data_IF_286728522464
#
_entry.id   IF_286728522464
#
_cell.length_a   1.000
_cell.length_b   1.000
_cell.length_c   1.000
_cell.angle_alpha   90.00
_cell.angle_beta   90.00
_cell.angle_gamma   90.00
#
_symmetry.space_group_name_H-M   'P 1'
#
loop_
_entity.id
_entity.type
_entity.pdbx_description
1 polymer ?
#
# COMPACT_ATOMS: atom_id res chain seq x y z
N UNK A 1 17.41 6.32 -11.16
CA UNK A 1 16.60 5.18 -10.87
C UNK A 1 15.60 6.51 -11.64
N UNK A 2 14.80 6.41 -12.72
CA UNK A 2 13.95 7.29 -13.79
C UNK A 2 13.13 6.44 -14.27
N UNK A 3 11.52 7.18 -14.38
CA UNK A 3 10.31 6.32 -14.86
C UNK A 3 10.02 5.81 -15.45
N UNK A 4 11.15 5.71 -16.55
CA UNK A 4 11.42 4.89 -18.01
C UNK A 4 11.61 3.54 -16.98
N UNK A 5 12.58 3.44 -16.34
CA UNK A 5 12.68 1.85 -15.33
C UNK A 5 11.29 1.53 -15.31
N UNK A 6 9.84 2.22 -15.05
CA UNK A 6 8.79 1.52 -14.85
C UNK A 6 8.02 1.28 -16.47
N UNK A 7 8.59 2.21 -17.31
CA UNK A 7 8.27 2.06 -18.89
C UNK A 7 8.72 0.87 -19.28
N UNK A 8 9.54 0.05 -19.34
CA UNK A 8 10.52 -0.84 -19.86
C UNK A 8 9.65 -2.33 -19.54
N UNK A 9 9.00 -2.18 -18.67
CA UNK A 9 7.90 -3.45 -18.14
C UNK A 9 6.88 -3.14 -19.02
N UNK A 10 6.01 -2.13 -20.03
CA UNK A 10 5.18 -2.01 -20.63
C UNK A 10 4.02 -2.17 -19.77
N UNK A 11 3.19 -3.44 -20.61
CA UNK A 11 1.87 -3.66 -19.43
C UNK A 11 2.25 -4.99 -18.73
N UNK A 12 4.01 -5.65 -19.32
CA UNK A 12 3.77 -6.26 -17.21
C UNK A 12 3.84 -5.84 -16.09
N UNK A 13 2.96 -6.86 -15.14
CA UNK A 13 3.16 -6.68 -13.89
C UNK A 13 3.49 -7.74 -13.15
N UNK A 14 4.70 -8.14 -13.88
CA UNK A 14 5.36 -9.65 -12.97
C UNK A 14 6.60 -8.88 -11.76
N UNK A 15 6.98 -10.06 -11.51
CA UNK A 15 8.31 -9.70 -10.40
C UNK A 15 9.39 -8.67 -11.03
N UNK A 16 9.81 -8.61 -11.70
CA UNK A 16 10.29 -7.59 -11.91
C UNK A 16 9.81 -6.29 -11.93
N UNK A 17 8.59 -5.80 -12.40
CA UNK A 17 7.60 -4.74 -11.90
C UNK A 17 7.49 -4.55 -10.83
N UNK A 18 7.56 -5.48 -10.07
CA UNK A 18 7.62 -5.60 -8.07
C UNK A 18 8.48 -4.85 -7.70
N UNK A 19 9.61 -5.20 -8.53
CA UNK A 19 11.22 -5.25 -7.53
C UNK A 19 10.85 -3.55 -7.98
N UNK A 20 10.79 -3.27 -9.00
CA UNK A 20 10.99 -1.56 -9.56
C UNK A 20 10.13 -1.16 -9.19
N UNK A 21 9.04 -1.32 -8.71
CA UNK A 21 8.44 -0.35 -7.51
C UNK A 21 8.76 -0.46 -6.20
N UNK A 22 9.24 -1.21 -6.07
CA UNK A 22 9.64 -1.36 -4.69
C UNK A 22 10.94 -0.23 -4.67
N UNK A 23 12.12 -0.71 -5.37
CA UNK A 23 13.46 0.25 -5.49
C UNK A 23 12.66 2.04 -5.85
N UNK A 24 12.16 2.26 -6.80
CA UNK A 24 11.91 3.70 -7.27
C UNK A 24 11.17 4.57 -6.53
N UNK A 25 9.84 3.13 -5.59
CA UNK A 25 9.25 3.96 -4.47
C UNK A 25 10.43 4.31 -3.20
N UNK A 26 11.26 3.66 -2.97
CA UNK A 26 11.99 3.85 -2.24
C UNK A 26 12.75 4.96 -2.24
N UNK A 27 13.21 5.17 -3.63
CA UNK A 27 14.24 6.41 -4.52
C UNK A 27 13.20 7.89 -4.20
N UNK A 28 12.60 7.63 -4.56
CA UNK A 28 11.04 8.69 -4.44
C UNK A 28 10.66 9.22 -3.44
N UNK A 29 10.72 8.38 -2.47
CA UNK A 29 10.62 9.21 -1.01
C UNK A 29 12.00 9.75 -0.35
N UNK A 30 13.20 9.08 -0.30
CA UNK A 30 14.62 9.65 -0.19
C UNK A 30 14.68 11.00 -0.81
N UNK A 31 14.04 11.28 -2.50
CA UNK A 31 13.90 12.54 -2.94
C UNK A 31 12.53 13.10 -2.32
N UNK A 32 12.25 13.15 -1.50
CA UNK A 32 10.84 14.01 -0.68
C UNK A 32 9.74 14.41 -1.65
N UNK A 33 9.38 12.82 -2.52
CA UNK A 33 8.40 12.54 -3.07
C UNK A 33 7.44 11.21 -2.73
N UNK A 34 7.15 11.60 -1.38
CA UNK A 34 6.53 10.68 -0.25
C UNK A 34 5.23 10.69 -1.34
N UNK A 35 3.92 11.39 -1.73
CA UNK A 35 3.19 11.07 -2.58
C UNK A 35 3.09 9.98 -3.70
N UNK A 36 4.36 10.37 -4.36
CA UNK A 36 4.43 9.38 -5.67
C UNK A 36 5.37 8.01 -5.34
N UNK A 37 5.88 8.02 -4.03
CA UNK A 37 6.40 6.81 -3.46
C UNK A 37 5.31 5.80 -3.19
N UNK A 38 4.46 6.39 -2.50
CA UNK A 38 2.91 5.52 -2.29
C UNK A 38 2.62 5.06 -3.45
N UNK A 39 2.29 5.90 -4.59
CA UNK A 39 1.68 4.99 -5.59
C UNK A 39 2.70 4.17 -6.26
N UNK A 40 3.96 4.26 -5.68
CA UNK A 40 4.66 2.98 -6.45
C UNK A 40 4.22 1.59 -5.74
N UNK A 41 4.31 2.19 -3.81
CA UNK A 41 3.96 0.65 -3.49
C UNK A 41 2.82 0.08 -4.11
N UNK A 42 1.63 1.43 -4.59
CA UNK A 42 0.12 0.67 -4.66
C UNK A 42 0.25 -0.29 -5.87
N UNK A 43 1.13 0.19 -7.06
CA UNK A 43 1.73 -0.49 -8.42
C UNK A 43 2.48 -2.02 -8.09
N UNK A 44 3.03 -1.86 -6.51
CA UNK A 44 3.88 -3.15 -6.30
C UNK A 44 2.90 -4.17 -5.61
N UNK A 45 1.83 -3.49 -4.99
CA UNK A 45 0.59 -4.61 -4.44
C UNK A 45 -0.28 -4.55 -4.95
N UNK A 46 -0.16 -4.41 -6.74
CA UNK A 46 -1.23 -5.20 -7.56
C UNK A 46 -0.32 -5.63 -8.70
N UNK A 47 1.01 -6.23 -8.14
CA UNK A 47 1.67 -7.16 -9.27
C UNK A 47 1.37 -8.12 -9.24
N UNK A 48 1.59 -8.94 -9.93
CA UNK A 48 1.59 -10.75 -10.32
C UNK A 48 2.34 -11.24 -10.01
N UNK A 49 2.72 -11.48 -8.57
CA UNK A 49 3.75 -12.41 -8.08
C UNK A 49 2.91 -13.73 -6.94
N UNK A 50 3.90 -14.35 -6.75
CA UNK A 50 3.50 -15.49 -6.30
C UNK A 50 4.59 -15.55 -5.00
N UNK A 51 3.43 -15.81 -3.99
CA UNK A 51 4.35 -16.32 -2.58
C UNK A 51 5.64 -17.23 -2.85
N UNK A 52 6.08 -18.19 -3.60
CA UNK A 52 7.16 -18.77 -4.14
C UNK A 52 8.33 -17.83 -4.80
N UNK A 53 7.48 -16.76 -4.80
CA UNK A 53 9.11 -15.89 -5.99
C UNK A 53 10.01 -15.12 -4.65
N UNK A 54 11.08 -15.38 -4.80
CA UNK A 54 12.20 -15.61 -4.27
C UNK A 54 12.47 -13.73 -3.78
N UNK A 55 12.25 -13.13 -5.01
CA UNK A 55 11.97 -11.48 -4.20
C UNK A 55 10.41 -11.17 -3.59
N UNK A 56 9.30 -11.94 -3.54
CA UNK A 56 8.68 -11.71 -2.31
C UNK A 56 9.14 -12.42 -1.12
N UNK A 57 9.44 -13.65 -1.01
CA UNK A 57 10.44 -13.93 0.17
C UNK A 57 10.96 -12.81 0.89
N UNK A 58 12.17 -12.48 -0.03
CA UNK A 58 12.93 -11.25 0.83
C UNK A 58 12.09 -10.14 1.08
N UNK A 59 11.41 -9.83 0.13
CA UNK A 59 10.59 -8.67 0.70
C UNK A 59 8.59 -8.98 -0.11
N UNK A 60 8.53 -8.73 1.57
CA UNK A 60 7.03 -9.24 1.86
C UNK A 60 6.33 -8.21 0.93
N UNK A 61 4.59 -8.38 0.66
CA UNK A 61 3.79 -7.23 0.29
C UNK A 61 4.21 -6.32 0.77
N UNK A 62 4.35 -5.10 0.86
CA UNK A 62 4.94 -3.63 1.15
C UNK A 62 4.02 -2.76 2.06
N UNK A 63 3.61 -3.76 2.90
CA UNK A 63 2.72 -2.86 3.90
C UNK A 63 3.43 -2.26 5.32
N UNK A 64 4.62 -3.05 5.61
CA UNK A 64 6.12 -2.50 5.99
C UNK A 64 6.26 -1.17 5.78
N UNK A 65 6.75 -1.01 4.01
CA UNK A 65 7.03 -0.06 3.58
C UNK A 65 6.45 1.09 3.62
N UNK A 66 4.93 0.69 3.49
CA UNK A 66 3.67 1.74 3.11
C UNK A 66 3.67 2.23 4.68
N UNK A 67 3.50 1.40 5.75
CA UNK A 67 3.24 1.81 6.83
C UNK A 67 4.58 3.48 7.24
N UNK A 68 5.93 2.41 6.89
CA UNK A 68 7.29 3.48 7.00
C UNK A 68 7.29 4.66 6.26
N UNK A 69 6.37 4.41 4.87
CA UNK A 69 6.10 6.13 4.19
C UNK A 69 5.80 6.94 5.54
N UNK A 70 4.06 6.16 5.49
CA UNK A 70 3.20 6.99 6.36
C UNK A 70 3.85 7.77 7.52
N UNK A 71 4.61 7.33 8.37
CA UNK A 71 4.85 7.82 9.50
C UNK A 71 6.67 8.17 9.66
N UNK A 72 7.26 8.25 8.84
CA UNK A 72 8.39 8.88 8.61
C UNK A 72 8.66 9.74 7.43
N UNK A 73 7.93 10.16 7.16
CA UNK A 73 7.04 11.20 5.81
C UNK A 73 7.46 12.16 6.57
N UNK A 74 8.68 13.61 6.38
CA UNK A 74 8.69 14.95 6.73
C UNK A 74 7.56 15.96 6.75
N UNK A 75 6.98 17.06 7.80
CA UNK A 75 5.86 17.43 8.43
C UNK A 75 5.87 18.83 6.79
N UNK A 76 6.73 18.80 6.38
CA UNK A 76 6.83 19.85 5.33
C UNK A 76 6.93 18.85 4.05
N UNK A 77 6.61 17.90 4.17
CA UNK A 77 6.67 17.04 2.37
C UNK A 77 5.07 16.72 2.52
N UNK A 78 4.70 17.28 0.93
CA UNK A 78 3.39 16.75 0.70
C UNK A 78 2.91 15.11 0.82
N UNK A 79 2.30 14.52 1.22
CA UNK A 79 1.74 13.19 1.40
C UNK A 79 0.24 12.96 0.67
N UNK A 80 -0.35 13.57 0.75
CA UNK A 80 -1.59 14.13 0.39
C UNK A 80 -2.54 13.45 2.00
N UNK A 81 -3.89 12.52 1.43
CA UNK A 81 -4.80 12.28 2.53
C UNK A 81 -4.79 10.50 2.08
N UNK A 82 -4.16 10.16 2.86
CA UNK A 82 -3.72 8.59 2.65
C UNK A 82 -4.81 7.88 3.04
N UNK A 83 -5.63 8.50 4.13
CA UNK A 83 -7.28 7.93 3.97
C UNK A 83 -8.29 7.85 3.33
N UNK A 84 -8.36 9.00 2.72
CA UNK A 84 -9.42 9.57 1.69
C UNK A 84 -8.75 8.44 0.21
N UNK A 85 -7.52 8.90 0.19
CA UNK A 85 -6.95 7.82 -1.12
C UNK A 85 -6.87 6.48 -1.28
N UNK A 86 -6.75 5.62 -0.12
CA UNK A 86 -7.19 4.18 -0.01
C UNK A 86 -8.36 3.56 -0.26
N UNK A 87 -9.53 4.89 0.58
CA UNK A 87 -10.73 4.32 0.30
C UNK A 87 -11.53 4.44 -1.22
N UNK A 88 -11.05 5.17 -2.06
CA UNK A 88 -11.05 6.09 -3.20
C UNK A 88 -10.55 4.81 -3.87
N UNK A 89 -9.65 4.29 -3.82
CA UNK A 89 -8.05 3.75 -4.44
C UNK A 89 -9.27 2.07 -4.72
N UNK A 90 -10.24 1.83 -3.57
CA UNK A 90 -10.76 0.60 -3.21
C UNK A 90 -11.49 0.21 -4.18
N UNK A 91 -12.34 1.43 -4.58
CA UNK A 91 -13.60 1.04 -5.42
C UNK A 91 -13.13 1.67 -6.49
N UNK A 92 -11.99 1.82 -7.12
CA UNK A 92 -11.88 2.22 -8.36
C UNK A 92 -11.25 1.27 -9.33
N UNK A 93 -10.96 -0.01 -8.44
CA UNK A 93 -10.03 -0.87 -9.03
C UNK A 93 -10.80 -1.38 -10.23
N UNK A 94 -10.19 -2.19 -11.77
CA UNK A 94 -10.72 -2.75 -12.40
C UNK A 94 -10.21 -3.55 -12.65
N UNK A 95 -10.44 -4.88 -13.52
CA UNK A 95 -9.55 -6.17 -13.67
C UNK A 95 -8.54 -5.77 -14.32
N UNK A 96 -7.53 -6.31 -14.42
CA UNK A 96 -7.32 -7.90 -13.30
C UNK A 96 -7.15 -8.04 -12.23
N UNK A 97 -7.01 -9.06 -11.74
CA UNK A 97 -7.19 -9.32 -9.68
C UNK A 97 -7.47 -7.68 -9.03
N UNK A 98 -8.94 -7.51 -9.46
CA UNK A 98 -9.52 -6.46 -8.88
C UNK A 98 -9.78 -7.12 -7.28
N UNK A 99 -10.08 -8.04 -7.09
CA UNK A 99 -10.75 -8.22 -5.90
C UNK A 99 -9.62 -8.42 -4.62
N UNK A 100 -8.58 -8.97 -5.07
CA UNK A 100 -6.86 -9.03 -4.61
C UNK A 100 -6.19 -7.79 -4.45
N UNK A 101 -6.20 -6.62 -5.78
CA UNK A 101 -6.28 -5.29 -5.26
C UNK A 101 -7.00 -4.55 -3.94
N UNK A 102 -8.17 -5.21 -4.26
CA UNK A 102 -9.15 -4.35 -3.65
C UNK A 102 -9.01 -4.75 -1.95
N UNK A 103 -8.63 -5.78 -1.01
CA UNK A 103 -8.17 -6.30 -0.04
C UNK A 103 -7.06 -5.27 0.01
N UNK A 104 -6.08 -4.98 -0.33
CA UNK A 104 -4.32 -4.88 0.16
C UNK A 104 -5.03 -3.46 -0.11
N UNK A 105 -5.74 -2.63 -0.86
CA UNK A 105 -6.20 -1.34 -0.33
C UNK A 105 -6.92 -1.06 0.74
N UNK A 106 -7.70 -2.11 1.35
CA UNK A 106 -8.19 -1.63 2.67
C UNK A 106 -7.56 -1.98 3.70
N UNK A 107 -6.58 -2.71 3.66
CA UNK A 107 -5.28 -3.05 4.47
C UNK A 107 -4.41 -1.81 4.71
N UNK A 108 -4.45 -1.34 3.49
CA UNK A 108 -3.46 0.09 3.52
C UNK A 108 -4.19 1.51 4.11
N UNK A 109 -5.45 1.25 4.29
CA UNK A 109 -6.63 2.04 4.96
C UNK A 109 -6.21 1.85 6.16
N UNK A 110 -7.02 0.71 6.62
CA UNK A 110 -6.54 0.10 8.34
C UNK A 110 -5.34 1.01 8.49
N UNK A 111 -4.24 0.59 7.90
CA UNK A 111 -2.91 1.04 8.39
C UNK A 111 -3.17 2.87 8.40
N UNK A 112 -3.60 3.41 7.22
CA UNK A 112 -3.39 4.77 7.26
C UNK A 112 -4.45 5.23 8.48
N UNK A 113 -5.21 4.52 8.96
CA UNK A 113 -6.28 4.99 10.06
C UNK A 113 -5.72 4.60 11.36
N UNK A 114 -4.80 4.01 11.47
CA UNK A 114 -4.05 4.14 12.53
C UNK A 114 -3.09 4.61 12.79
N UNK A 115 -1.89 4.98 11.65
CA UNK A 115 -0.80 6.00 12.03
C UNK A 115 -0.69 7.20 12.05
N UNK A 116 -2.41 7.23 11.14
CA UNK A 116 -2.59 9.10 11.06
C UNK A 116 -4.20 9.32 11.44
N UNK A 117 -4.59 9.09 12.64
CA UNK A 117 -6.18 9.23 13.04
C UNK A 117 -6.33 10.57 12.56
N UNK A 118 -5.54 11.57 12.93
CA UNK A 118 -5.78 13.03 12.56
C UNK A 118 -6.73 13.22 11.35
N UNK A 119 -6.06 12.42 10.09
CA UNK A 119 -7.01 12.67 8.82
C UNK A 119 -8.03 12.14 8.78
N UNK A 120 -9.18 13.02 8.28
CA UNK A 120 -10.50 12.96 8.30
C UNK A 120 -10.63 11.90 7.37
N UNK A 121 -12.08 11.15 7.26
CA UNK A 121 -12.48 10.26 5.85
C UNK A 121 -12.92 11.60 4.74
N UNK A 122 -13.23 10.84 3.85
CA UNK A 122 -14.10 11.67 2.33
C UNK A 122 -15.59 11.50 3.15
N UNK A 123 -16.18 12.65 3.58
CA UNK A 123 -17.17 12.98 3.96
C UNK A 123 -18.57 12.94 3.04
N UNK A 124 -18.09 12.74 1.51
CA UNK A 124 -19.09 12.74 0.29
C UNK A 124 -18.80 11.25 -0.20
N UNK A 125 -17.91 10.56 0.39
CA UNK A 125 -18.11 9.08 -0.23
C UNK A 125 -18.33 8.10 1.32
N UNK A 126 -19.81 7.72 0.61
CA UNK A 126 -21.23 6.71 1.21
C UNK A 126 -20.20 5.40 0.98
N UNK A 127 -18.90 5.54 1.75
CA UNK A 127 -18.62 3.26 1.90
C UNK A 127 -18.69 3.03 3.10
N UNK A 128 -19.31 1.73 3.09
CA UNK A 128 -19.40 0.98 4.79
C UNK A 128 -17.37 0.56 4.53
N UNK A 129 -16.60 0.96 5.18
CA UNK A 129 -14.98 1.10 5.58
C UNK A 129 -15.38 -0.49 6.54
N UNK A 130 -14.62 -1.48 5.77
CA UNK A 130 -14.94 -3.62 5.97
C UNK A 130 -13.74 -3.48 7.52
N UNK A 131 -14.20 -4.09 8.62
CA UNK A 131 -13.46 -4.25 9.47
C UNK A 131 -12.25 -4.90 9.40
N UNK A 132 -11.37 -4.85 10.56
CA UNK A 132 -9.92 -5.78 10.12
C UNK A 132 -10.16 -7.27 10.08
N UNK A 133 -11.28 -7.79 10.59
CA UNK A 133 -11.50 -9.02 10.61
C UNK A 133 -12.50 -9.25 8.84
N UNK A 134 -12.85 -8.76 8.32
CA UNK A 134 -13.43 -8.54 7.18
C UNK A 134 -12.14 -8.37 6.10
N UNK A 135 -11.65 -7.35 5.80
CA UNK A 135 -10.29 -7.43 5.78
C UNK A 135 -9.46 -8.27 5.70
N UNK A 136 -9.10 -9.09 6.70
CA UNK A 136 -8.34 -10.34 6.71
C UNK A 136 -8.72 -11.63 6.16
N UNK A 137 -9.72 -11.70 6.36
CA UNK A 137 -10.78 -12.72 5.32
C UNK A 137 -10.40 -12.42 3.55
N UNK A 138 -10.49 -11.10 3.55
CA UNK A 138 -10.61 -10.81 1.61
C UNK A 138 -9.32 -11.21 1.65
N UNK A 139 -7.96 -11.16 2.55
CA UNK A 139 -6.71 -11.22 1.94
C UNK A 139 -6.15 -12.40 2.32
N UNK A 140 -6.77 -13.31 3.06
CA UNK A 140 -6.77 -15.16 3.44
C UNK A 140 -6.97 -15.50 1.78
N UNK A 141 -8.46 -15.18 1.42
CA UNK A 141 -9.18 -15.76 0.47
C UNK A 141 -8.84 -15.19 -0.89
N UNK A 142 -8.16 -14.06 -1.59
CA UNK A 142 -7.66 -13.30 -2.30
C UNK A 142 -6.39 -12.91 -2.76
N UNK A 143 -5.55 -12.59 -1.40
CA UNK A 143 -4.56 -12.68 -1.36
C UNK A 143 -3.13 -13.65 -1.52
N UNK A 144 -2.01 -13.69 -1.39
CA UNK A 144 -0.95 -14.52 -1.08
C UNK A 144 -0.93 -15.61 0.18
N UNK A 145 -0.57 -16.34 0.08
CA UNK A 145 -0.57 -17.42 1.39
C UNK A 145 0.19 -17.02 2.56
N UNK A 146 -0.52 -16.50 3.50
CA UNK A 146 -0.12 -16.16 4.80
C UNK A 146 -0.06 -14.49 4.42
N UNK A 147 -0.50 -14.03 3.73
CA UNK A 147 -0.20 -11.96 3.54
C UNK A 147 -0.92 -11.66 4.88
N UNK A 148 -2.17 -12.34 5.65
CA UNK A 148 -2.78 -11.59 6.34
C UNK A 148 -2.39 -11.32 7.82
N UNK A 149 -0.86 -12.61 7.91
CA UNK A 149 -0.27 -12.64 9.10
C UNK A 149 0.50 -11.59 8.86
N UNK A 150 1.46 -11.19 7.42
CA UNK A 150 2.72 -10.08 7.23
C UNK A 150 1.65 -8.83 7.85
N UNK A 151 0.24 -8.97 7.55
CA UNK A 151 -0.05 -7.21 7.33
C UNK A 151 -0.71 -7.02 8.25
N UNK A 152 -1.16 -8.21 9.25
CA UNK A 152 -1.76 -8.21 10.96
C UNK A 152 -0.31 -8.01 11.95
N UNK A 153 0.65 -8.44 11.73
CA UNK A 153 2.10 -7.94 12.27
C UNK A 153 2.84 -6.63 11.78
N UNK A 154 2.63 -5.72 10.67
CA UNK A 154 2.80 -4.69 11.07
C UNK A 154 1.63 -3.60 11.23
N UNK A 155 0.37 -4.04 11.45
CA UNK A 155 -0.50 -2.69 11.77
C UNK A 155 -0.40 -3.26 13.01
N UNK A 156 0.07 -4.36 14.12
CA UNK A 156 0.10 -4.42 15.53
C UNK A 156 0.92 -3.89 16.00
N UNK A 157 1.92 -3.44 14.97
CA UNK A 157 3.23 -2.65 15.15
C UNK A 157 3.31 -1.27 15.27
N UNK A 158 1.49 -1.07 14.94
CA UNK A 158 1.49 0.54 14.37
C UNK A 158 0.94 1.40 15.53
N UNK A 159 2.00 1.92 16.05
CA UNK A 159 1.22 2.97 17.19
C UNK A 159 0.85 4.45 16.59
N UNK A 160 0.26 4.75 17.33
CA UNK A 160 -0.89 5.94 16.88
C UNK A 160 0.56 7.16 16.49
N UNK A 161 0.94 7.92 15.36
CA UNK A 161 1.32 9.14 15.74
C UNK A 161 1.36 10.40 16.65
N UNK A 162 2.45 10.43 17.17
CA UNK A 162 2.11 11.17 18.42
C UNK A 162 2.97 12.76 18.16
N UNK A 163 3.19 12.98 16.90
CA UNK A 163 3.79 14.39 17.10
C UNK A 163 2.68 15.26 16.74
N UNK A 164 3.00 16.11 17.43
CA UNK A 164 2.27 17.28 17.66
C UNK A 164 2.25 18.18 16.47
N UNK A 165 1.52 18.34 15.35
CA UNK A 165 1.55 19.85 14.21
C UNK A 165 2.03 20.66 14.46
#
# INVERSE_FOLDING_TARGET
>A
MDWRDFNSHGDSRDIDFYLTALEYGHYLWQQGYAARAILCLDRAMGADVRATDIAVQTWPMPYAAMAWFLTHTPADVFIGNPRVHFQHYADRLKAPRRDERRWRAWACWALARRLLPHLPADPRHAVTEPTENEIATGLDHHGLPGETTVWRSVLQGCEPFSGAI
#
